data_IF_898608386620
#
_entry.id   IF_898608386620
#
_cell.length_a   1.000
_cell.length_b   1.000
_cell.length_c   1.000
_cell.angle_alpha   90.00
_cell.angle_beta   90.00
_cell.angle_gamma   90.00
#
_symmetry.space_group_name_H-M   'P 1'
#
loop_
_entity.id
_entity.type
_entity.pdbx_description
1 polymer ?
#
# COMPACT_ATOMS: atom_id res chain seq x y z
N UNK A 1 -7.14 -21.52 43.03
CA UNK A 1 -5.80 -21.52 42.41
C UNK A 1 -5.69 -21.04 41.24
N UNK A 2 -4.83 -20.06 41.10
CA UNK A 2 -4.49 -19.21 39.45
C UNK A 2 -5.19 -19.36 38.48
N UNK A 3 -6.07 -18.28 38.80
CA UNK A 3 -6.81 -17.39 37.24
C UNK A 3 -5.46 -16.97 36.56
N UNK A 4 -4.65 -17.64 35.87
CA UNK A 4 -3.90 -16.97 34.64
C UNK A 4 -5.01 -16.84 33.67
N UNK A 5 -5.49 -15.58 33.44
CA UNK A 5 -6.52 -15.30 32.32
C UNK A 5 -5.47 -15.33 30.93
N UNK A 6 -6.11 -16.09 30.06
CA UNK A 6 -6.35 -15.66 28.18
C UNK A 6 -6.27 -14.19 28.24
N UNK A 7 -4.68 -13.84 28.51
CA UNK A 7 -4.54 -12.83 27.39
C UNK A 7 -4.27 -13.18 25.83
N UNK A 8 -4.91 -13.26 24.88
CA UNK A 8 -5.17 -13.73 23.79
C UNK A 8 -4.38 -12.45 23.03
N UNK A 9 -3.06 -13.05 22.84
CA UNK A 9 -2.25 -12.52 22.52
C UNK A 9 -1.57 -13.41 20.86
N UNK A 10 -2.55 -12.59 20.13
CA UNK A 10 -2.13 -12.90 18.40
C UNK A 10 -0.96 -12.63 18.08
N UNK A 11 0.25 -12.82 17.29
CA UNK A 11 1.13 -12.05 16.57
C UNK A 11 0.87 -11.14 16.06
N UNK A 12 1.25 -9.71 15.81
CA UNK A 12 1.31 -8.42 15.43
C UNK A 12 1.57 -8.74 13.56
N UNK A 13 2.38 -9.80 13.91
CA UNK A 13 3.11 -9.86 12.30
C UNK A 13 2.76 -11.14 11.47
N UNK A 14 2.18 -12.23 12.30
CA UNK A 14 1.77 -13.68 11.48
C UNK A 14 0.16 -13.62 11.77
N UNK A 15 -0.64 -12.96 12.56
CA UNK A 15 -1.75 -13.05 13.06
C UNK A 15 -2.15 -15.06 13.76
N UNK A 16 -1.00 -15.52 14.00
CA UNK A 16 -0.96 -17.13 14.47
C UNK A 16 -1.29 -16.61 15.97
N UNK A 17 -1.99 -17.28 16.78
CA UNK A 17 -2.61 -17.77 17.91
C UNK A 17 -1.06 -18.56 18.90
N UNK A 18 -0.43 -18.88 17.77
CA UNK A 18 1.10 -19.84 18.42
C UNK A 18 1.98 -18.88 19.07
N UNK A 19 1.77 -18.53 20.37
CA UNK A 19 3.13 -17.20 20.98
C UNK A 19 3.40 -17.72 22.05
N UNK A 20 4.73 -17.63 22.01
CA UNK A 20 5.47 -18.74 23.16
C UNK A 20 5.90 -17.70 23.80
N UNK A 21 5.98 -17.64 25.41
CA UNK A 21 6.22 -16.78 26.47
C UNK A 21 7.84 -17.57 27.06
N UNK A 22 9.07 -16.58 26.61
CA UNK A 22 10.46 -17.06 26.89
C UNK A 22 10.57 -16.03 28.01
N UNK A 23 11.11 -16.86 28.96
CA UNK A 23 11.48 -16.19 30.54
C UNK A 23 13.78 -16.07 30.19
N UNK A 24 13.57 -14.92 29.95
CA UNK A 24 15.04 -14.90 29.50
C UNK A 24 15.77 -15.02 30.96
N UNK A 25 16.54 -15.87 31.13
CA UNK A 25 17.36 -15.94 32.37
C UNK A 25 18.19 -15.11 33.24
N UNK A 26 18.70 -14.04 32.77
CA UNK A 26 19.47 -13.31 32.96
C UNK A 26 18.67 -11.63 33.66
N UNK A 27 17.17 -12.12 33.87
CA UNK A 27 16.62 -10.41 34.42
C UNK A 27 15.26 -11.23 34.41
N UNK A 28 14.63 -12.01 35.80
CA UNK A 28 13.47 -12.61 35.54
C UNK A 28 11.77 -11.39 35.58
N UNK A 29 12.09 -10.37 34.68
CA UNK A 29 10.75 -9.23 34.70
C UNK A 29 10.95 -8.74 33.16
N UNK A 30 11.59 -9.18 32.63
CA UNK A 30 11.46 -9.01 31.07
C UNK A 30 10.47 -9.94 30.39
N UNK A 31 9.01 -11.00 30.66
CA UNK A 31 8.93 -11.82 29.39
C UNK A 31 8.40 -11.34 28.13
N UNK A 32 9.52 -12.14 27.47
CA UNK A 32 9.50 -11.62 25.92
C UNK A 32 8.34 -12.90 25.48
N UNK A 33 7.66 -12.76 24.30
CA UNK A 33 6.51 -13.11 24.04
C UNK A 33 7.20 -13.08 22.65
N UNK A 34 7.35 -14.21 21.57
CA UNK A 34 7.73 -14.71 20.36
C UNK A 34 6.61 -15.56 19.82
N UNK A 35 6.30 -15.11 18.26
CA UNK A 35 5.10 -16.10 17.74
C UNK A 35 6.47 -17.24 16.91
N UNK A 36 5.77 -18.52 17.70
CA UNK A 36 6.14 -19.48 17.16
C UNK A 36 6.35 -19.66 14.83
N UNK A 37 4.89 -18.95 14.97
CA UNK A 37 5.20 -18.92 13.31
C UNK A 37 6.26 -17.51 12.54
N UNK A 38 6.18 -16.21 13.31
CA UNK A 38 7.11 -15.32 12.79
C UNK A 38 8.08 -14.99 13.60
N UNK A 39 8.57 -16.43 14.13
CA UNK A 39 9.72 -15.81 15.18
C UNK A 39 10.40 -14.83 15.66
N UNK A 40 9.55 -13.79 15.53
CA UNK A 40 9.58 -12.41 16.19
C UNK A 40 8.60 -12.37 17.74
N UNK A 41 9.51 -11.05 18.11
CA UNK A 41 9.23 -10.66 19.67
C UNK A 41 8.16 -9.88 18.95
N UNK A 42 7.15 -9.97 20.28
CA UNK A 42 6.01 -9.25 20.31
C UNK A 42 6.12 -8.74 21.93
N UNK A 43 5.70 -7.38 21.84
CA UNK A 43 6.03 -6.51 23.30
C UNK A 43 4.20 -7.11 23.41
N UNK A 44 3.60 -6.88 25.06
CA UNK A 44 2.71 -6.79 25.53
C UNK A 44 2.50 -5.46 25.76
N UNK A 45 1.50 -4.95 24.64
CA UNK A 45 1.21 -3.55 24.75
C UNK A 45 0.93 -2.83 23.78
N UNK A 46 1.48 -3.36 23.19
CA UNK A 46 1.25 -2.15 21.68
C UNK A 46 -0.49 -2.54 21.43
N UNK A 47 -1.32 -1.60 20.98
CA UNK A 47 -2.57 -1.57 20.57
C UNK A 47 -2.85 -1.33 19.15
N UNK A 48 -2.31 -2.28 18.22
CA UNK A 48 -2.38 -2.71 17.43
C UNK A 48 -3.18 -3.31 16.62
N UNK A 49 -4.67 -3.47 16.85
CA UNK A 49 -6.11 -4.31 16.69
C UNK A 49 -5.54 -5.25 15.52
N UNK A 50 -5.63 -6.61 15.91
CA UNK A 50 -6.24 -7.41 14.72
C UNK A 50 -6.82 -7.19 13.24
N UNK A 51 -7.73 -6.34 13.67
CA UNK A 51 -8.66 -5.64 12.42
C UNK A 51 -7.60 -4.65 11.93
N UNK A 52 -6.81 -3.71 12.03
CA UNK A 52 -6.15 -2.46 11.56
C UNK A 52 -5.10 -3.56 10.61
N UNK A 53 -4.82 -4.51 10.90
CA UNK A 53 -3.60 -5.52 9.95
C UNK A 53 -4.50 -5.69 9.03
N UNK A 54 -5.09 -6.59 9.34
CA UNK A 54 -6.26 -7.52 8.36
C UNK A 54 -7.19 -6.11 7.63
N UNK A 55 -7.47 -5.04 7.96
CA UNK A 55 -7.77 -4.09 7.01
C UNK A 55 -6.52 -3.41 6.53
N UNK A 56 -5.47 -2.90 6.51
CA UNK A 56 -4.07 -2.92 5.81
C UNK A 56 -3.49 -4.08 4.66
N UNK A 57 -4.24 -5.39 5.16
CA UNK A 57 -4.01 -6.50 4.46
C UNK A 57 -4.87 -6.13 2.93
N UNK A 58 -6.24 -6.12 3.28
CA UNK A 58 -7.07 -6.33 2.58
C UNK A 58 -7.27 -5.11 1.70
N UNK A 59 -6.69 -3.82 2.14
CA UNK A 59 -6.60 -2.58 1.22
C UNK A 59 -5.38 -3.03 0.13
N UNK A 60 -4.30 -3.47 1.05
CA UNK A 60 -3.26 -4.20 -0.24
C UNK A 60 -3.48 -5.05 -1.43
N UNK A 61 -4.24 -6.10 -1.42
CA UNK A 61 -4.74 -7.07 -2.26
C UNK A 61 -5.25 -6.32 -3.15
N UNK A 62 -6.67 -5.69 -1.96
CA UNK A 62 -7.44 -4.44 -4.01
C UNK A 62 -6.87 -3.55 -4.37
N UNK A 63 -5.93 -3.00 -4.05
CA UNK A 63 -4.49 -1.82 -4.44
C UNK A 63 -3.95 -2.79 -5.81
N UNK A 64 -3.85 -3.87 -5.59
CA UNK A 64 -3.15 -4.64 -6.44
C UNK A 64 -4.15 -5.26 -7.79
N UNK A 65 -5.34 -5.68 -7.27
CA UNK A 65 -5.98 -6.26 -8.29
C UNK A 65 -6.35 -4.87 -9.11
N UNK A 66 -6.89 -3.64 -8.93
CA UNK A 66 -6.55 -2.20 -9.20
C UNK A 66 -5.44 -1.85 -10.03
N UNK A 67 -4.63 -2.06 -9.49
CA UNK A 67 -3.57 -2.17 -10.77
C UNK A 67 -2.97 -3.24 -11.79
N UNK A 68 -3.46 -4.52 -11.28
CA UNK A 68 -4.03 -5.42 -12.52
C UNK A 68 -4.72 -4.77 -13.99
N UNK A 69 -5.99 -4.07 -12.94
CA UNK A 69 -7.14 -3.96 -14.40
C UNK A 69 -7.46 -2.81 -14.70
N UNK A 70 -7.23 -1.69 -14.08
CA UNK A 70 -7.51 -0.16 -14.31
C UNK A 70 -5.84 0.73 -14.02
N UNK A 71 -4.71 0.14 -13.90
CA UNK A 71 -3.58 0.41 -14.36
C UNK A 71 -2.66 0.99 -12.88
N UNK A 72 -1.50 1.33 -13.00
CA UNK A 72 -0.90 1.50 -11.66
C UNK A 72 -1.84 2.74 -10.76
N UNK A 73 -2.02 3.75 -11.42
CA UNK A 73 -2.82 5.19 -10.97
C UNK A 73 -3.63 4.43 -10.18
N UNK A 74 -4.62 4.35 -11.05
CA UNK A 74 -6.05 3.60 -10.00
C UNK A 74 -5.55 2.88 -8.44
N UNK A 75 -4.55 1.86 -8.78
CA UNK A 75 -4.48 1.42 -7.47
C UNK A 75 -3.23 2.28 -6.57
N UNK A 76 -2.55 2.74 -6.96
CA UNK A 76 -1.99 4.04 -6.27
C UNK A 76 -2.97 4.94 -5.29
N UNK A 77 -3.96 5.57 -5.96
CA UNK A 77 -4.87 6.47 -5.15
C UNK A 77 -6.08 5.90 -4.86
N UNK A 78 -6.01 4.66 -4.97
CA UNK A 78 -7.30 3.79 -4.40
C UNK A 78 -6.38 3.55 -2.55
N UNK A 79 -4.95 2.85 -2.40
CA UNK A 79 -4.62 2.79 -1.26
C UNK A 79 -3.96 3.90 -0.50
N UNK A 80 -3.90 5.09 -0.92
CA UNK A 80 -3.37 6.22 -0.19
C UNK A 80 -4.55 6.75 0.17
N UNK A 81 -5.73 6.72 -0.63
CA UNK A 81 -6.67 7.19 0.07
C UNK A 81 -7.72 6.26 1.51
N UNK A 82 -7.54 5.06 1.32
CA UNK A 82 -7.86 4.26 1.97
C UNK A 82 -7.15 3.96 3.26
N UNK A 83 -5.50 4.21 2.95
CA UNK A 83 -4.38 3.88 3.93
C UNK A 83 -5.07 5.42 4.79
N UNK A 84 -5.31 6.10 4.26
CA UNK A 84 -5.45 7.31 5.14
C UNK A 84 -6.68 7.56 5.85
N UNK A 85 -7.75 6.77 5.57
CA UNK A 85 -9.05 6.68 6.28
C UNK A 85 -8.43 5.72 7.38
N UNK A 86 -7.36 4.83 7.59
CA UNK A 86 -7.39 3.88 8.70
C UNK A 86 -6.94 4.34 10.01
N UNK A 87 -6.79 5.84 9.94
CA UNK A 87 -5.93 6.34 11.22
C UNK A 87 -4.64 6.35 11.66
N UNK A 88 -4.07 7.24 11.79
CA UNK A 88 -2.25 7.28 12.09
C UNK A 88 -1.67 7.96 11.34
N UNK A 89 -0.09 7.67 10.77
CA UNK A 89 0.76 8.72 10.38
C UNK A 89 -0.46 8.94 8.86
N UNK A 90 -0.32 10.32 8.23
CA UNK A 90 -0.64 10.51 6.79
C UNK A 90 0.64 10.45 6.01
N UNK A 91 0.05 9.27 4.90
CA UNK A 91 0.98 8.98 4.09
C UNK A 91 0.41 9.79 2.98
N UNK A 92 1.99 10.05 2.58
CA UNK A 92 2.34 10.94 1.61
C UNK A 92 2.21 10.18 0.12
N UNK A 93 1.66 11.13 -0.83
CA UNK A 93 1.21 10.30 -2.18
C UNK A 93 2.67 9.24 -3.14
N UNK A 94 3.90 10.23 -2.42
CA UNK A 94 5.33 9.44 -2.98
C UNK A 94 5.80 8.44 -2.26
N UNK A 95 5.06 8.01 -0.49
CA UNK A 95 4.76 6.96 0.22
C UNK A 95 4.29 5.92 -0.56
N UNK A 96 3.10 6.20 -0.65
CA UNK A 96 1.86 5.07 -1.24
C UNK A 96 2.40 4.73 -2.58
N UNK A 97 2.89 5.19 -3.67
CA UNK A 97 3.76 4.94 -4.75
C UNK A 97 4.56 4.25 -4.58
N UNK A 98 5.65 4.37 -3.70
CA UNK A 98 6.57 3.36 -3.49
C UNK A 98 6.56 1.91 -2.56
N UNK A 99 5.13 1.83 -1.49
CA UNK A 99 4.33 1.15 -1.20
C UNK A 99 3.88 0.08 -2.25
N UNK A 100 3.24 0.51 -3.07
CA UNK A 100 2.44 -0.22 -4.28
C UNK A 100 3.60 -0.47 -5.29
N UNK A 101 4.36 0.04 -5.76
CA UNK A 101 5.49 -0.74 -6.43
C UNK A 101 6.24 -1.72 -5.66
N UNK A 102 6.75 -1.42 -4.21
CA UNK A 102 7.41 -2.81 -3.35
C UNK A 102 6.45 -4.30 -3.53
N UNK A 103 5.04 -3.93 -3.57
CA UNK A 103 3.86 -5.04 -3.26
C UNK A 103 3.98 -5.58 -4.57
N UNK A 104 4.38 -5.05 -5.57
CA UNK A 104 3.75 -5.39 -6.84
C UNK A 104 5.56 -6.23 -7.36
N UNK A 105 6.68 -5.46 -6.93
CA UNK A 105 7.67 -5.71 -7.28
C UNK A 105 7.91 -7.53 -6.45
N UNK A 106 7.36 -7.52 -4.90
CA UNK A 106 7.43 -8.45 -4.38
C UNK A 106 6.43 -9.52 -4.67
N UNK A 107 5.65 -9.54 -5.46
CA UNK A 107 4.86 -10.18 -6.25
C UNK A 107 5.17 -10.60 -7.34
N UNK A 108 6.15 -9.90 -8.08
CA UNK A 108 6.69 -10.87 -9.72
C UNK A 108 5.62 -9.50 -11.06
N UNK A 109 4.67 -8.88 -10.56
CA UNK A 109 3.92 -8.30 -11.06
C UNK A 109 3.53 -6.92 -11.66
N UNK A 110 4.95 -6.64 -11.46
CA UNK A 110 5.40 -5.77 -11.95
C UNK A 110 5.75 -5.24 -13.70
N UNK A 111 5.48 -6.46 -14.25
CA UNK A 111 5.44 -6.11 -16.02
C UNK A 111 3.60 -6.49 -16.31
N UNK A 112 2.84 -7.28 -15.64
CA UNK A 112 1.35 -7.39 -15.72
C UNK A 112 0.47 -6.42 -15.46
N UNK A 113 0.97 -5.47 -15.30
CA UNK A 113 0.03 -3.38 -14.93
C UNK A 113 -0.15 -3.56 -15.97
N UNK A 114 -1.36 -3.21 -16.38
CA UNK A 114 -2.18 -2.52 -17.52
C UNK A 114 -1.47 -1.47 -17.86
N UNK A 115 -0.95 -1.55 -18.86
CA UNK A 115 -0.50 -0.27 -19.88
C UNK A 115 -0.95 0.97 -19.56
N UNK A 116 -0.98 2.09 -19.75
CA UNK A 116 -2.25 3.25 -19.88
C UNK A 116 -2.32 3.31 -21.11
N UNK A 117 -3.99 3.69 -21.59
CA UNK A 117 -4.59 3.20 -22.36
C UNK A 117 -3.12 4.39 -23.28
N UNK A 118 -3.20 3.84 -24.42
CA UNK A 118 -2.90 4.17 -25.69
C UNK A 118 -3.41 5.79 -27.10
N UNK A 119 -4.65 6.05 -26.05
CA UNK A 119 -5.61 7.24 -26.27
C UNK A 119 -4.51 8.38 -26.48
N UNK A 120 -3.67 8.31 -25.72
CA UNK A 120 -2.65 9.65 -25.50
C UNK A 120 -2.15 10.20 -26.95
N UNK A 121 -1.91 9.31 -27.86
CA UNK A 121 -1.71 9.60 -29.15
C UNK A 121 -3.17 10.59 -30.48
N UNK A 122 -3.79 10.35 -29.53
CA UNK A 122 -5.15 11.10 -30.44
C UNK A 122 -5.38 12.80 -29.98
N UNK A 123 -5.01 13.15 -28.56
CA UNK A 123 -5.03 14.33 -27.88
C UNK A 123 -4.00 14.97 -28.57
N UNK A 124 -2.62 13.98 -28.27
CA UNK A 124 -1.73 14.63 -29.24
C UNK A 124 -1.67 15.65 -30.64
N UNK A 125 -2.48 14.96 -31.35
CA UNK A 125 -2.70 15.03 -32.83
C UNK A 125 -3.56 15.84 -32.79
N UNK A 126 -4.41 16.22 -31.96
CA UNK A 126 -5.65 16.89 -31.81
C UNK A 126 -4.73 18.86 -31.65
N UNK A 127 -4.20 18.75 -30.42
CA UNK A 127 -3.29 19.74 -30.31
C UNK A 127 -2.06 20.40 -31.39
N UNK A 128 -1.50 19.37 -32.22
CA UNK A 128 -0.46 19.55 -33.13
C UNK A 128 -1.38 20.21 -33.77
N UNK A 129 -2.57 19.65 -34.54
CA UNK A 129 -3.75 20.72 -35.50
C UNK A 129 -4.40 21.60 -34.81
N UNK A 130 -3.98 22.17 -33.64
CA UNK A 130 -4.59 23.07 -33.44
C UNK A 130 -3.54 24.19 -33.26
N UNK A 131 -2.38 24.23 -33.08
CA UNK A 131 -0.96 24.87 -33.25
C UNK A 131 -0.87 24.96 -34.78
N UNK A 132 -0.71 24.31 -35.43
CA UNK A 132 -0.62 24.20 -37.19
C UNK A 132 -1.62 25.36 -37.62
N UNK A 133 -3.20 25.51 -37.26
CA UNK A 133 -4.10 26.05 -37.60
C UNK A 133 -3.68 27.60 -36.69
N UNK A 134 -3.36 27.90 -35.58
CA UNK A 134 -2.73 29.09 -35.32
C UNK A 134 -1.44 29.62 -35.72
N UNK A 135 -0.98 28.80 -36.11
CA UNK A 135 0.00 29.27 -37.05
C UNK A 135 0.11 30.03 -38.48
N UNK A 136 -0.87 29.41 -38.89
CA UNK A 136 -1.10 29.63 -40.35
C UNK A 136 -2.41 30.54 -40.46
N UNK A 137 -3.39 30.83 -39.36
CA UNK A 137 -3.75 32.02 -39.30
C UNK A 137 -2.80 33.41 -38.79
N UNK A 138 -2.14 33.40 -38.31
CA UNK A 138 -1.17 34.63 -37.61
C UNK A 138 -0.64 34.92 -38.97
N UNK A 139 0.04 33.57 -39.56
CA UNK A 139 0.66 34.25 -40.73
C UNK A 139 -0.18 34.75 -42.36
N UNK A 140 -1.26 33.85 -42.12
CA UNK A 140 -2.17 34.55 -43.09
C UNK A 140 -3.11 35.93 -42.64
N UNK A 141 -2.86 36.27 -41.41
CA UNK A 141 -3.71 37.87 -40.87
C UNK A 141 -2.44 38.47 -40.81
N UNK A 142 -1.38 38.67 -40.79
CA UNK A 142 -0.27 39.22 -40.69
C UNK A 142 0.34 39.65 -41.97
N UNK A 143 -0.29 39.25 -43.20
CA UNK A 143 0.57 39.15 -44.47
C UNK A 143 -0.34 39.89 -45.49
N UNK A 144 -1.38 40.49 -44.51
CA UNK A 144 -2.63 41.05 -45.08
C UNK A 144 -2.88 42.41 -44.13
#
# INVERSE_FOLDING_TARGET
MSTVQDLASVCPFCGSNDVIRTVPEKKSSDVIVVCNHCHRAVLPGSPSTRTQIQAKKAIADQAVDLCLNHGLIHGVRYYHTEMNKLGGQEMTLLHAKQDVDTLLASRGLTHAIKKPNKNGCVILLIVMLLIAASVVYFFLSHHR
#
